data_IF_413679389442
#
_entry.id   IF_413679389442
#
_cell.length_a   1.000
_cell.length_b   1.000
_cell.length_c   1.000
_cell.angle_alpha   90.00
_cell.angle_beta   90.00
_cell.angle_gamma   90.00
#
_symmetry.space_group_name_H-M   'P 1'
#
loop_
_entity.id
_entity.type
_entity.pdbx_description
1 polymer ?
#
# COMPACT_ATOMS: atom_id res chain seq x y z
N UNK A 1 -19.71 -45.52 -23.02
CA UNK A 1 -20.25 -44.26 -23.76
C UNK A 1 -20.13 -43.12 -22.91
N UNK A 2 -18.48 -42.92 -22.99
CA UNK A 2 -18.22 -41.75 -22.52
C UNK A 2 -18.28 -40.45 -23.11
N UNK A 3 -18.89 -39.26 -22.02
CA UNK A 3 -18.81 -38.05 -22.40
C UNK A 3 -17.84 -37.45 -21.73
N UNK A 4 -16.83 -36.40 -23.01
CA UNK A 4 -15.67 -36.13 -22.60
C UNK A 4 -16.37 -34.46 -22.43
N UNK A 5 -15.33 -34.49 -21.35
CA UNK A 5 -15.45 -33.00 -20.99
C UNK A 5 -13.99 -32.30 -21.95
N UNK A 6 -14.82 -31.06 -22.10
CA UNK A 6 -14.44 -30.30 -22.85
C UNK A 6 -13.54 -28.90 -22.00
N UNK A 7 -12.56 -29.21 -21.04
CA UNK A 7 -11.59 -28.13 -20.62
C UNK A 7 -10.93 -27.38 -21.91
N UNK A 8 -11.39 -25.91 -22.39
CA UNK A 8 -10.59 -24.95 -22.53
C UNK A 8 -9.47 -24.56 -22.63
N UNK A 9 -8.23 -25.13 -22.40
CA UNK A 9 -6.97 -24.42 -22.00
C UNK A 9 -7.01 -23.12 -22.48
N UNK A 10 -5.94 -22.15 -22.01
CA UNK A 10 -5.45 -21.46 -22.73
C UNK A 10 -3.79 -21.37 -22.65
N UNK A 11 -3.53 -21.84 -23.41
CA UNK A 11 -1.82 -21.95 -23.45
C UNK A 11 -1.18 -20.75 -24.62
N UNK A 12 -0.09 -19.75 -23.22
CA UNK A 12 0.39 -19.01 -23.95
C UNK A 12 1.77 -19.93 -23.98
N UNK A 13 2.20 -19.43 -25.66
CA UNK A 13 3.24 -20.31 -26.22
C UNK A 13 4.34 -18.71 -25.88
N UNK A 14 5.62 -19.19 -25.74
CA UNK A 14 6.89 -18.27 -25.29
C UNK A 14 7.73 -18.64 -26.59
N UNK A 15 7.91 -17.34 -27.44
CA UNK A 15 9.05 -17.45 -28.48
C UNK A 15 9.55 -16.09 -28.58
N UNK A 16 10.30 -15.61 -27.63
CA UNK A 16 12.13 -15.42 -28.73
C UNK A 16 12.98 -15.14 -27.83
N UNK A 17 14.26 -16.08 -28.27
CA UNK A 17 15.21 -15.94 -27.35
C UNK A 17 16.27 -14.57 -27.85
N UNK A 18 16.72 -14.13 -26.80
CA UNK A 18 17.82 -13.04 -26.92
C UNK A 18 19.06 -13.42 -25.70
N UNK A 19 20.21 -13.56 -25.80
CA UNK A 19 21.32 -14.23 -24.85
C UNK A 19 21.99 -13.45 -24.33
N UNK A 20 21.57 -13.22 -23.29
CA UNK A 20 22.54 -12.15 -22.44
C UNK A 20 23.02 -12.75 -21.74
N UNK A 21 25.13 -12.32 -21.75
CA UNK A 21 25.32 -13.12 -20.31
C UNK A 21 25.39 -12.49 -19.10
N UNK A 22 25.44 -13.44 -18.41
CA UNK A 22 25.45 -13.10 -16.69
C UNK A 22 26.82 -12.02 -16.04
N UNK A 23 27.24 -11.05 -15.24
CA UNK A 23 28.01 -10.63 -14.98
C UNK A 23 28.72 -11.34 -13.89
N UNK A 24 29.86 -11.45 -13.82
CA UNK A 24 30.67 -12.21 -13.25
C UNK A 24 31.17 -11.19 -11.97
N UNK A 25 30.64 -11.62 -10.89
CA UNK A 25 31.28 -11.08 -9.51
C UNK A 25 32.28 -11.86 -9.47
N UNK A 26 33.48 -10.93 -9.28
CA UNK A 26 35.00 -11.56 -8.19
C UNK A 26 35.40 -10.74 -7.17
N UNK A 27 35.10 -11.40 -5.87
CA UNK A 27 35.55 -11.28 -4.47
C UNK A 27 37.11 -11.82 -4.67
N UNK A 28 37.56 -10.63 -4.38
CA UNK A 28 39.33 -11.31 -3.90
C UNK A 28 39.72 -10.74 -2.12
N UNK A 29 39.68 -11.60 -1.69
CA UNK A 29 40.01 -11.21 -0.12
C UNK A 29 41.83 -11.74 0.19
N UNK A 30 42.08 -10.84 0.38
CA UNK A 30 43.89 -10.80 0.83
C UNK A 30 43.81 -10.52 2.27
N UNK A 31 44.61 -12.10 2.82
CA UNK A 31 44.60 -11.75 4.33
C UNK A 31 46.32 -11.09 4.64
N UNK A 32 45.67 -9.34 5.29
CA UNK A 32 46.84 -8.97 6.18
C UNK A 32 46.19 -8.19 7.34
N UNK A 33 46.77 -8.27 8.08
CA UNK A 33 45.73 -7.89 9.15
C UNK A 33 45.92 -6.30 9.52
N UNK A 34 44.82 -6.01 9.61
CA UNK A 34 44.53 -4.55 10.23
C UNK A 34 43.69 -3.51 9.06
N UNK A 35 43.43 -3.90 8.24
CA UNK A 35 42.35 -3.36 7.12
C UNK A 35 41.58 -4.36 6.70
N UNK A 36 40.20 -3.83 6.71
CA UNK A 36 40.08 -4.92 5.19
C UNK A 36 39.32 -4.08 4.09
N UNK A 37 40.04 -4.53 2.80
CA UNK A 37 39.87 -3.26 1.82
C UNK A 37 38.97 -4.40 0.97
N UNK A 38 37.92 -4.06 0.48
CA UNK A 38 37.08 -4.75 -0.48
C UNK A 38 36.94 -3.80 -1.81
N UNK A 39 37.56 -4.50 -2.38
CA UNK A 39 37.58 -3.71 -3.81
C UNK A 39 36.00 -3.94 -5.05
N UNK A 40 35.16 -3.28 -5.34
CA UNK A 40 34.55 -3.98 -6.34
C UNK A 40 34.05 -3.00 -7.45
N UNK A 41 34.81 -4.03 -8.57
CA UNK A 41 35.41 -3.52 -9.72
C UNK A 41 33.81 -3.14 -10.56
N UNK A 42 33.16 -2.50 -11.30
CA UNK A 42 32.30 -2.45 -12.21
C UNK A 42 32.82 -2.56 -14.03
N UNK A 43 33.05 -3.24 -14.30
CA UNK A 43 33.17 -2.80 -16.27
C UNK A 43 31.26 -2.51 -17.19
N UNK A 44 32.08 -0.73 -16.89
CA UNK A 44 30.85 -0.55 -17.61
C UNK A 44 30.89 -0.55 -19.41
N UNK A 45 30.49 -1.65 -20.12
CA UNK A 45 30.48 -1.52 -21.39
C UNK A 45 29.64 -0.41 -22.19
N UNK A 46 29.88 0.61 -22.31
CA UNK A 46 29.23 2.11 -23.38
C UNK A 46 29.69 1.90 -24.40
N UNK A 47 28.24 1.02 -25.39
CA UNK A 47 29.06 1.64 -26.65
C UNK A 47 27.81 2.42 -27.57
N UNK A 48 28.85 3.42 -27.43
CA UNK A 48 28.58 5.12 -28.41
C UNK A 48 29.14 4.48 -29.63
N UNK A 49 27.85 5.12 -30.62
CA UNK A 49 27.58 5.38 -31.93
C UNK A 49 28.21 7.17 -31.73
N UNK A 50 29.47 7.74 -33.00
CA UNK A 50 30.34 8.65 -32.78
C UNK A 50 29.42 9.73 -33.38
N UNK A 51 29.96 11.07 -32.47
CA UNK A 51 30.71 11.89 -33.53
C UNK A 51 31.62 13.09 -32.56
N UNK A 52 32.50 13.63 -32.72
CA UNK A 52 33.88 14.23 -32.32
C UNK A 52 33.95 15.62 -32.03
N UNK A 53 34.29 16.16 -30.34
CA UNK A 53 35.18 16.69 -30.71
C UNK A 53 35.93 17.23 -28.97
N UNK A 54 36.85 17.23 -28.82
CA UNK A 54 37.67 18.17 -28.15
C UNK A 54 38.11 17.38 -26.67
N UNK A 55 39.64 17.14 -26.56
CA UNK A 55 40.39 17.05 -25.48
C UNK A 55 40.16 17.72 -24.16
N UNK A 56 40.18 17.00 -23.32
CA UNK A 56 40.47 17.68 -21.62
C UNK A 56 41.07 16.37 -21.02
N UNK A 57 41.90 16.76 -20.49
CA UNK A 57 42.99 15.70 -19.47
C UNK A 57 42.79 16.20 -17.74
N UNK A 58 42.31 15.37 -16.75
CA UNK A 58 43.14 15.18 -15.59
C UNK A 58 42.02 15.60 -14.65
N UNK A 59 41.63 15.55 -13.93
CA UNK A 59 42.30 14.14 -13.06
C UNK A 59 40.78 13.80 -11.98
N UNK A 60 40.83 12.29 -11.64
CA UNK A 60 40.01 11.66 -10.67
C UNK A 60 40.85 12.06 -8.81
N UNK A 61 40.52 12.50 -8.17
CA UNK A 61 40.95 12.38 -7.06
C UNK A 61 40.03 11.27 -6.10
N UNK A 62 40.35 10.28 -5.74
CA UNK A 62 39.73 9.52 -4.56
C UNK A 62 38.96 10.48 -3.13
N UNK A 63 37.52 9.84 -3.33
CA UNK A 63 36.97 10.18 -2.02
C UNK A 63 37.40 9.49 -1.10
N UNK A 64 38.16 9.68 -0.17
CA UNK A 64 37.74 8.27 0.88
C UNK A 64 37.10 8.98 1.81
N UNK A 65 35.73 7.86 1.99
CA UNK A 65 34.96 7.71 3.50
C UNK A 65 35.69 7.15 4.50
N UNK A 66 36.48 7.62 5.60
CA UNK A 66 36.75 6.72 6.72
C UNK A 66 35.66 6.90 7.38
N UNK A 67 34.88 5.83 8.01
CA UNK A 67 34.50 5.66 9.37
C UNK A 67 34.84 5.14 10.24
N UNK A 68 35.72 5.71 11.08
CA UNK A 68 36.22 5.33 12.70
C UNK A 68 35.13 5.38 13.45
N UNK A 69 35.13 4.07 13.88
CA UNK A 69 34.41 3.94 15.11
C UNK A 69 35.16 4.37 16.60
N UNK A 70 34.91 5.58 17.11
CA UNK A 70 34.93 5.93 18.98
C UNK A 70 34.08 5.52 19.47
N UNK A 71 34.32 4.41 20.11
CA UNK A 71 33.68 4.84 21.86
C UNK A 71 33.67 5.52 22.54
N UNK A 72 32.59 6.18 22.99
CA UNK A 72 32.17 6.98 24.16
C UNK A 72 31.42 6.19 24.81
N UNK A 73 31.53 6.68 26.55
CA UNK A 73 31.20 5.96 27.04
C UNK A 73 29.46 6.87 28.12
N UNK A 74 28.83 5.95 28.16
CA UNK A 74 27.58 6.13 28.98
C UNK A 74 27.09 7.67 29.79
N UNK A 75 26.20 8.38 28.93
CA UNK A 75 26.11 9.62 29.89
C UNK A 75 24.54 10.03 29.67
N UNK A 76 23.43 9.59 30.16
CA UNK A 76 21.99 10.46 30.55
C UNK A 76 21.96 11.58 29.29
N UNK A 77 21.15 10.55 28.17
CA UNK A 77 20.43 11.22 27.37
C UNK A 77 18.85 10.87 27.48
N UNK A 78 17.84 12.18 27.80
CA UNK A 78 16.90 11.94 27.68
C UNK A 78 15.82 11.16 26.68
N UNK A 79 14.51 10.80 27.05
CA UNK A 79 14.10 9.87 25.96
C UNK A 79 12.86 10.96 25.33
N UNK A 80 13.93 11.44 24.06
CA UNK A 80 13.17 11.27 22.73
C UNK A 80 13.35 10.67 21.68
N UNK A 81 12.51 9.31 21.64
CA UNK A 81 12.83 8.05 21.15
C UNK A 81 12.28 8.78 19.45
N UNK A 82 13.02 9.09 18.80
CA UNK A 82 12.51 9.80 17.27
C UNK A 82 13.10 7.97 17.12
N UNK A 83 12.48 7.30 16.67
CA UNK A 83 12.22 6.10 15.88
C UNK A 83 12.66 5.71 14.37
N UNK A 84 14.02 5.68 14.03
CA UNK A 84 14.51 5.38 13.16
C UNK A 84 13.91 4.91 11.89
N UNK A 85 13.97 5.12 10.63
CA UNK A 85 12.58 4.40 9.65
C UNK A 85 13.22 3.06 9.36
N UNK A 86 14.43 2.83 9.91
CA UNK A 86 14.71 0.88 9.86
C UNK A 86 13.94 0.33 11.21
N UNK A 87 14.00 0.91 12.45
CA UNK A 87 13.30 0.16 13.84
C UNK A 87 11.29 0.14 13.35
N UNK A 88 10.80 1.34 12.43
CA UNK A 88 9.52 0.95 11.58
C UNK A 88 9.64 -0.03 11.12
N UNK A 89 10.18 -0.35 9.89
CA UNK A 89 10.36 -1.53 9.06
C UNK A 89 10.13 -3.05 9.77
N UNK A 90 11.14 -3.11 11.09
CA UNK A 90 11.19 -4.10 11.95
C UNK A 90 10.13 -4.33 12.58
N UNK A 91 9.41 -3.54 12.92
CA UNK A 91 8.21 -3.78 14.39
C UNK A 91 7.03 -4.06 13.20
N UNK A 92 7.29 -3.63 12.05
CA UNK A 92 6.06 -3.97 10.73
C UNK A 92 6.17 -5.47 10.77
N UNK A 93 7.77 -5.91 10.44
CA UNK A 93 7.63 -7.03 9.68
C UNK A 93 7.42 -7.48 11.13
N UNK A 94 7.62 -8.06 12.26
CA UNK A 94 7.38 -8.64 13.66
C UNK A 94 5.76 -8.40 13.78
N UNK A 95 5.49 -7.16 13.72
CA UNK A 95 3.56 -7.60 13.66
C UNK A 95 2.80 -8.52 12.89
N UNK A 96 3.46 -8.56 11.95
CA UNK A 96 2.56 -9.18 10.71
C UNK A 96 3.27 -10.69 11.03
N UNK A 97 4.06 -11.19 11.13
CA UNK A 97 4.36 -12.63 11.77
C UNK A 97 3.46 -12.71 13.18
N UNK A 98 3.40 -11.84 13.91
CA UNK A 98 1.94 -12.36 15.29
C UNK A 98 0.76 -12.59 14.61
N UNK A 99 0.36 -11.44 13.43
CA UNK A 99 -0.83 -11.61 12.70
C UNK A 99 -1.14 -12.94 11.79
N UNK A 100 -0.01 -13.30 11.48
CA UNK A 100 -0.33 -13.92 9.75
C UNK A 100 -1.30 -15.23 10.43
N UNK A 101 -0.84 -16.04 11.39
CA UNK A 101 -1.22 -17.54 11.68
C UNK A 101 -2.88 -16.85 12.01
N UNK A 102 -3.31 -16.00 12.82
CA UNK A 102 -4.58 -16.09 13.37
C UNK A 102 -5.64 -15.39 12.17
N UNK A 103 -5.29 -14.93 10.39
CA UNK A 103 -5.94 -14.82 9.55
C UNK A 103 -6.65 -15.68 9.00
N UNK A 104 -6.12 -16.78 9.21
CA UNK A 104 -6.11 -18.08 8.87
C UNK A 104 -6.46 -17.77 7.21
N UNK A 105 -5.48 -16.92 6.50
CA UNK A 105 -5.96 -16.96 4.47
C UNK A 105 -7.10 -15.90 4.35
N UNK A 106 -7.66 -15.46 4.96
CA UNK A 106 -9.35 -14.36 5.33
C UNK A 106 -8.43 -12.99 4.13
N UNK A 107 -9.12 -12.74 3.49
CA UNK A 107 -8.96 -11.19 3.06
C UNK A 107 -8.89 -10.04 3.71
N UNK A 108 -8.15 -9.00 3.64
CA UNK A 108 -8.16 -7.77 4.57
C UNK A 108 -8.77 -6.70 3.48
N UNK A 109 -9.92 -6.00 4.12
CA UNK A 109 -10.86 -5.25 3.19
C UNK A 109 -10.15 -3.88 3.78
N UNK A 110 -9.73 -2.60 3.10
CA UNK A 110 -10.16 -1.23 3.63
C UNK A 110 -10.16 -0.31 3.03
N UNK A 111 -11.28 0.15 3.72
CA UNK A 111 -12.36 0.90 3.37
C UNK A 111 -12.46 2.74 3.89
N UNK A 112 -12.64 3.30 3.41
CA UNK A 112 -12.40 4.51 3.96
C UNK A 112 -12.81 5.50 3.13
N UNK A 113 -12.66 6.80 3.67
CA UNK A 113 -12.74 7.98 2.43
C UNK A 113 -11.63 7.96 1.10
N UNK A 114 -11.65 8.43 0.06
CA UNK A 114 -11.42 8.82 -0.96
C UNK A 114 -10.04 9.69 -0.42
N UNK A 115 -8.56 9.13 -0.76
CA UNK A 115 -7.23 10.13 -0.07
C UNK A 115 -6.92 9.73 1.07
N UNK A 116 -7.80 8.54 1.89
CA UNK A 116 -7.60 7.88 2.85
C UNK A 116 -6.46 7.23 3.34
N UNK A 117 -5.24 6.82 1.85
CA UNK A 117 -4.51 5.66 1.68
C UNK A 117 -4.40 4.61 1.73
N UNK A 118 -5.86 4.27 1.49
CA UNK A 118 -6.04 2.52 1.31
C UNK A 118 -5.13 2.15 0.56
N UNK A 119 -5.03 2.45 -0.95
CA UNK A 119 -3.97 1.51 -2.09
C UNK A 119 -2.67 1.51 -1.87
N UNK A 120 -1.95 2.56 -0.76
CA UNK A 120 -0.66 2.73 -0.45
C UNK A 120 -0.76 1.96 0.65
N UNK A 121 -1.13 2.17 1.97
CA UNK A 121 -1.44 1.16 3.45
C UNK A 121 -1.49 -0.33 2.75
N UNK A 122 -2.34 -0.66 2.29
CA UNK A 122 -2.79 -2.14 1.54
C UNK A 122 -1.38 -2.71 0.89
N UNK A 123 -0.57 -2.10 0.01
CA UNK A 123 0.62 -2.36 -1.06
C UNK A 123 1.59 -2.42 0.30
N UNK A 124 1.54 -2.23 1.40
CA UNK A 124 2.52 -2.08 2.50
C UNK A 124 1.96 -3.28 3.16
N UNK A 125 0.58 -3.47 3.56
CA UNK A 125 0.19 -4.88 4.21
C UNK A 125 0.53 -6.06 3.66
N UNK A 126 0.23 -6.04 1.89
CA UNK A 126 0.07 -7.53 1.30
C UNK A 126 1.42 -7.90 1.31
N UNK A 127 2.08 -7.35 1.16
CA UNK A 127 4.03 -7.04 1.00
C UNK A 127 4.39 -7.72 2.76
N UNK A 128 4.35 -7.20 3.35
CA UNK A 128 4.30 -7.45 5.05
C UNK A 128 4.09 -9.37 5.21
N UNK A 129 2.98 -9.37 4.47
CA UNK A 129 2.01 -10.37 5.13
C UNK A 129 2.50 -11.86 4.16
N UNK A 130 3.06 -11.22 2.97
CA UNK A 130 2.95 -12.23 1.68
C UNK A 130 1.49 -12.55 1.15
N UNK A 131 0.89 -11.70 0.96
CA UNK A 131 -0.78 -11.25 0.47
C UNK A 131 -0.54 -10.79 -0.92
N UNK A 132 -1.29 -10.98 -2.25
CA UNK A 132 -1.43 -10.28 -3.16
C UNK A 132 -2.47 -8.76 -3.19
N UNK A 133 -1.90 -7.75 -3.46
CA UNK A 133 -3.19 -6.64 -3.42
C UNK A 133 -3.90 -6.17 -4.40
N UNK A 134 -4.59 -5.87 -4.56
CA UNK A 134 -6.33 -5.61 -5.54
C UNK A 134 -6.99 -4.40 -5.46
N UNK A 135 -7.01 -3.80 -6.05
CA UNK A 135 -7.43 -2.48 -6.15
C UNK A 135 -9.04 -2.75 -6.80
N UNK A 136 -9.95 -2.46 -5.99
CA UNK A 136 -11.28 -2.74 -6.14
C UNK A 136 -11.70 -2.02 -7.40
N UNK A 137 -11.70 -0.48 -7.69
CA UNK A 137 -11.76 -0.07 -8.64
C UNK A 137 -11.35 -0.51 -9.88
N UNK A 138 -10.07 0.03 -9.80
CA UNK A 138 -9.56 -0.77 -10.97
C UNK A 138 -9.72 -2.09 -11.37
N UNK A 139 -10.35 -3.27 -10.66
CA UNK A 139 -11.33 -4.90 -11.30
C UNK A 139 -12.01 -4.06 -11.59
N UNK A 140 -12.78 -3.10 -11.52
CA UNK A 140 -13.93 -2.45 -11.99
C UNK A 140 -13.97 -2.12 -13.91
N UNK A 141 -12.82 -1.56 -13.48
CA UNK A 141 -12.48 -0.75 -14.74
C UNK A 141 -11.91 -1.70 -15.88
N UNK A 142 -11.05 -2.72 -15.60
CA UNK A 142 -10.58 -3.80 -16.51
C UNK A 142 -12.18 -4.81 -16.97
N UNK A 143 -12.81 -5.22 -15.77
CA UNK A 143 -14.28 -5.76 -16.21
C UNK A 143 -15.21 -5.09 -17.35
N UNK A 144 -14.87 -3.41 -16.84
CA UNK A 144 -15.82 -2.56 -17.89
C UNK A 144 -15.18 -2.30 -18.85
N UNK A 145 -14.05 -2.97 -19.40
CA UNK A 145 -13.55 -2.80 -20.84
C UNK A 145 -12.11 -1.80 -20.85
N UNK A 146 -11.49 -1.68 -19.76
CA UNK A 146 -10.51 -0.30 -19.14
C UNK A 146 -11.13 0.91 -19.54
N UNK A 147 -11.94 1.42 -18.99
CA UNK A 147 -12.54 2.55 -19.08
C UNK A 147 -12.45 3.00 -17.64
N UNK A 148 -11.82 4.55 -17.44
CA UNK A 148 -11.81 5.29 -15.99
C UNK A 148 -13.02 4.69 -15.42
N UNK A 149 -12.86 5.03 -13.72
CA UNK A 149 -14.20 5.30 -13.23
C UNK A 149 -14.99 6.47 -13.39
N UNK A 150 -14.29 7.57 -13.36
CA UNK A 150 -15.02 8.64 -14.32
C UNK A 150 -15.58 8.32 -15.71
N UNK A 151 -14.94 7.66 -16.60
CA UNK A 151 -15.63 7.39 -17.69
C UNK A 151 -16.76 6.76 -17.58
N UNK A 152 -17.19 5.67 -16.45
CA UNK A 152 -18.32 4.91 -16.66
C UNK A 152 -19.16 5.32 -15.61
N UNK A 153 -18.94 6.59 -14.40
CA UNK A 153 -20.04 7.50 -14.03
C UNK A 153 -20.62 7.85 -15.44
N UNK A 154 -19.67 9.07 -15.95
CA UNK A 154 -20.62 9.61 -17.42
C UNK A 154 -21.22 9.02 -18.15
N UNK A 155 -21.14 7.60 -18.87
CA UNK A 155 -21.61 7.32 -19.64
C UNK A 155 -22.58 5.79 -18.76
N UNK A 156 -22.65 5.44 -17.83
CA UNK A 156 -23.54 4.31 -17.13
C UNK A 156 -24.07 5.07 -15.94
N UNK A 157 -23.75 6.41 -15.54
CA UNK A 157 -24.11 6.51 -13.91
C UNK A 157 -23.57 5.70 -13.12
N UNK A 158 -23.92 6.54 -11.60
CA UNK A 158 -23.38 5.64 -10.37
C UNK A 158 -24.22 4.74 -9.98
N UNK A 159 -25.39 4.71 -10.02
CA UNK A 159 -26.49 3.08 -10.17
C UNK A 159 -25.74 2.00 -10.78
N UNK A 160 -25.03 1.96 -12.07
CA UNK A 160 -24.27 1.12 -12.82
C UNK A 160 -23.02 0.76 -11.97
N UNK A 161 -22.19 1.49 -12.08
CA UNK A 161 -20.69 1.52 -11.13
C UNK A 161 -21.14 0.45 -9.67
N UNK A 162 -21.78 1.36 -9.13
CA UNK A 162 -22.09 0.68 -7.72
C UNK A 162 -22.50 -0.79 -7.73
N UNK A 163 -23.29 -1.34 -9.10
CA UNK A 163 -23.97 -2.36 -9.49
C UNK A 163 -22.60 -3.61 -9.86
N UNK A 164 -22.11 -2.75 -10.47
CA UNK A 164 -20.13 -3.57 -10.50
C UNK A 164 -19.55 -3.60 -9.72
N UNK A 165 -19.45 -2.71 -8.67
CA UNK A 165 -18.95 -2.73 -7.10
C UNK A 165 -19.25 -4.20 -6.23
N UNK A 166 -20.70 -4.11 -6.59
CA UNK A 166 -21.11 -5.48 -5.93
C UNK A 166 -20.49 -6.70 -6.46
N UNK A 167 -20.98 -6.61 -7.36
CA UNK A 167 -20.38 -8.19 -8.46
C UNK A 167 -18.78 -8.45 -8.09
N UNK A 168 -18.09 -7.30 -8.59
CA UNK A 168 -16.66 -7.20 -7.67
C UNK A 168 -15.72 -7.59 -6.38
N UNK A 169 -16.69 -6.95 -6.01
CA UNK A 169 -17.12 -7.55 -3.92
C UNK A 169 -17.48 -8.87 -3.83
N UNK A 170 -18.40 -9.63 -4.20
CA UNK A 170 -19.05 -11.07 -4.60
C UNK A 170 -17.75 -11.61 -4.46
N UNK A 171 -17.22 -11.13 -5.95
CA UNK A 171 -16.07 -12.34 -6.61
C UNK A 171 -14.85 -12.38 -5.50
N UNK A 172 -14.41 -11.21 -5.16
CA UNK A 172 -13.41 -10.87 -4.15
C UNK A 172 -13.67 -11.96 -3.16
N UNK A 173 -14.49 -12.07 -2.12
CA UNK A 173 -14.99 -12.68 -1.51
C UNK A 173 -15.03 -14.38 -1.39
N UNK A 174 -14.38 -15.29 -2.80
CA UNK A 174 -14.72 -15.81 -2.55
C UNK A 174 -13.02 -16.55 -2.68
N UNK A 175 -12.36 -15.62 -2.89
CA UNK A 175 -10.81 -15.66 -2.71
C UNK A 175 -10.23 -15.41 -1.07
N UNK A 176 -9.16 -16.00 -1.53
CA UNK A 176 -8.42 -15.84 0.01
C UNK A 176 -6.72 -15.53 -0.16
N UNK A 177 -6.07 -14.58 0.90
CA UNK A 177 -4.95 -14.20 0.71
C UNK A 177 -4.80 -12.70 -0.10
N UNK A 178 -5.94 -12.01 0.17
CA UNK A 178 -5.96 -10.47 -0.61
C UNK A 178 -5.96 -9.60 0.56
N UNK A 179 -5.16 -8.40 0.12
CA UNK A 179 -5.45 -7.12 0.64
C UNK A 179 -6.30 -6.36 -0.33
N UNK A 180 -7.11 -6.02 -0.54
CA UNK A 180 -8.69 -5.00 -1.02
C UNK A 180 -8.58 -3.52 -0.54
N UNK A 181 -8.28 -2.81 -1.16
CA UNK A 181 -8.50 -1.66 -1.75
C UNK A 181 -9.77 -1.44 -1.80
N UNK A 182 -11.01 -0.87 -1.57
CA UNK A 182 -12.34 -0.05 -2.10
C UNK A 182 -12.25 0.70 -1.83
N UNK A 183 -13.49 1.05 -3.13
CA UNK A 183 -14.27 2.36 -3.37
C UNK A 183 -14.62 3.17 -2.22
N UNK A 184 -14.42 4.57 -1.94
CA UNK A 184 -14.95 5.04 -0.71
C UNK A 184 -16.51 5.21 -0.79
N UNK A 185 -17.01 4.56 -1.79
CA UNK A 185 -18.36 4.40 -1.87
C UNK A 185 -19.05 3.10 -1.41
N UNK A 186 -18.18 2.06 -1.80
CA UNK A 186 -18.69 0.41 -1.22
C UNK A 186 -19.10 0.01 -0.13
N UNK A 187 -19.27 0.93 0.57
CA UNK A 187 -19.69 0.98 2.39
C UNK A 187 -21.51 1.58 1.75
N UNK A 188 -21.69 1.70 1.08
CA UNK A 188 -23.03 2.38 0.98
C UNK A 188 -24.60 1.42 0.95
N UNK A 189 -23.73 0.23 0.33
CA UNK A 189 -25.01 -0.59 -0.60
C UNK A 189 -25.22 -1.69 1.20
N UNK A 190 -25.96 -2.15 2.00
CA UNK A 190 -25.65 -3.35 2.90
C UNK A 190 -25.39 -4.96 2.18
N UNK A 191 -25.84 -5.07 1.42
CA UNK A 191 -25.27 -6.46 0.62
C UNK A 191 -23.52 -6.28 0.21
N UNK A 192 -22.63 -5.39 0.20
CA UNK A 192 -21.49 -5.14 0.41
C UNK A 192 -20.70 -5.58 1.53
N UNK A 193 -21.32 -5.08 2.80
CA UNK A 193 -20.81 -5.89 4.09
C UNK A 193 -21.02 -7.62 4.17
N UNK A 194 -21.81 -7.68 3.63
CA UNK A 194 -22.26 -9.59 3.64
C UNK A 194 -20.79 -9.94 2.65
N UNK A 195 -20.22 -9.40 2.26
CA UNK A 195 -19.24 -9.96 1.62
C UNK A 195 -17.71 -9.74 1.86
N UNK A 196 -17.84 -8.35 2.56
CA UNK A 196 -16.65 -8.01 3.53
C UNK A 196 -16.62 -8.48 4.77
N UNK A 197 -17.22 -9.36 5.63
CA UNK A 197 -17.48 -9.60 6.35
C UNK A 197 -17.19 -11.22 6.67
N UNK A 198 -16.94 -11.71 5.26
CA UNK A 198 -16.04 -12.84 5.12
C UNK A 198 -14.86 -12.79 5.46
N UNK A 199 -13.86 -11.59 5.56
CA UNK A 199 -12.51 -11.19 5.56
C UNK A 199 -12.73 -10.79 7.33
N UNK A 200 -11.42 -9.79 7.03
CA UNK A 200 -11.35 -8.56 8.05
C UNK A 200 -11.72 -7.26 7.45
N UNK A 201 -12.47 -6.70 7.60
CA UNK A 201 -12.86 -5.22 7.21
C UNK A 201 -11.94 -4.21 7.97
N UNK A 202 -11.12 -3.10 7.54
CA UNK A 202 -10.36 -2.07 8.46
C UNK A 202 -10.63 -0.95 7.90
N UNK A 203 -10.83 0.00 8.58
CA UNK A 203 -11.82 1.72 8.09
C UNK A 203 -10.30 2.58 8.52
N UNK A 204 -9.93 2.73 7.33
CA UNK A 204 -8.65 3.69 7.78
C UNK A 204 -9.44 5.39 7.98
N UNK A 205 -9.61 5.70 9.23
CA UNK A 205 -10.43 7.04 9.80
C UNK A 205 -9.41 8.04 9.68
N UNK A 206 -9.74 9.19 8.67
CA UNK A 206 -8.48 10.01 8.28
C UNK A 206 -9.84 11.47 8.51
N UNK A 207 -9.27 12.52 9.51
CA UNK A 207 -9.85 13.60 9.25
C UNK A 207 -10.04 14.43 7.68
N UNK A 208 -11.41 15.01 7.84
CA UNK A 208 -11.82 15.80 6.30
C UNK A 208 -11.25 16.66 6.09
N UNK A 209 -10.53 17.62 7.02
CA UNK A 209 -9.22 18.86 6.86
C UNK A 209 -8.10 18.00 6.10
N UNK A 210 -7.67 16.69 6.50
CA UNK A 210 -6.56 16.19 5.93
C UNK A 210 -6.78 15.67 4.55
N UNK A 211 -7.73 14.93 4.91
CA UNK A 211 -8.22 14.34 3.00
C UNK A 211 -8.04 15.39 2.31
N UNK A 212 -8.92 16.49 2.32
CA UNK A 212 -9.20 17.71 1.48
C UNK A 212 -8.14 18.27 1.27
N UNK A 213 -6.57 18.55 1.98
CA UNK A 213 -5.27 18.72 1.45
C UNK A 213 -4.88 18.21 0.95
N UNK A 214 -4.85 16.57 1.13
CA UNK A 214 -4.13 15.85 0.09
C UNK A 214 -5.16 15.81 -1.32
N UNK A 215 -6.20 15.70 -1.48
CA UNK A 215 -6.64 15.76 -2.95
C UNK A 215 -6.51 16.99 -3.42
N UNK A 216 -6.44 18.04 -2.81
CA UNK A 216 -6.17 19.54 -3.33
C UNK A 216 -4.60 19.63 -4.17
N UNK A 217 -4.09 19.04 -3.27
CA UNK A 217 -2.59 18.57 -3.93
C UNK A 217 -2.17 18.26 -4.87
N UNK A 218 -2.88 16.83 -5.51
CA UNK A 218 -3.49 15.94 -6.50
C UNK A 218 -3.76 16.00 -7.54
N UNK A 219 -5.11 16.64 -7.40
CA UNK A 219 -6.51 16.72 -7.90
C UNK A 219 -7.11 15.79 -8.17
N UNK A 220 -8.11 16.26 -8.73
CA UNK A 220 -9.39 15.78 -8.81
C UNK A 220 -10.14 14.74 -9.86
N UNK A 221 -9.34 14.43 -10.95
CA UNK A 221 -9.28 13.98 -12.03
C UNK A 221 -10.04 12.10 -12.43
N UNK A 222 -9.29 11.79 -11.13
CA UNK A 222 -9.91 10.07 -11.15
C UNK A 222 -11.35 9.88 -10.42
N UNK A 223 -11.64 11.17 -9.98
CA UNK A 223 -12.84 10.96 -8.32
C UNK A 223 -13.95 11.78 -9.02
N UNK A 224 -14.96 11.08 -9.33
CA UNK A 224 -15.87 12.23 -10.09
C UNK A 224 -17.17 12.84 -9.55
N UNK A 225 -16.98 12.55 -7.87
CA UNK A 225 -17.26 13.56 -7.08
C UNK A 225 -17.35 14.07 -6.62
N UNK A 226 -15.63 14.51 -6.92
CA UNK A 226 -15.05 15.77 -6.49
C UNK A 226 -14.67 16.62 -7.90
N UNK A 227 -15.27 16.58 -8.89
CA UNK A 227 -15.08 17.41 -10.15
C UNK A 227 -15.79 18.98 -9.48
N UNK A 228 -14.35 19.89 -9.73
CA UNK A 228 -14.50 21.47 -9.62
C UNK A 228 -15.03 22.08 -10.42
N UNK A 229 -15.99 23.29 -10.34
CA UNK A 229 -16.76 23.95 -10.92
C UNK A 229 -16.22 25.05 -10.23
N UNK A 230 -15.49 26.29 -10.78
CA UNK A 230 -14.70 27.35 -10.38
C UNK A 230 -14.72 27.70 -8.67
N UNK A 231 -13.43 27.82 -7.78
CA UNK A 231 -12.94 28.43 -6.53
C UNK A 231 -11.95 28.27 -5.81
N UNK A 232 -11.32 28.60 -4.88
CA UNK A 232 -11.11 27.68 -4.18
C UNK A 232 -10.69 26.16 -3.89
N UNK A 233 -9.87 25.14 -4.61
CA UNK A 233 -9.69 23.93 -4.61
C UNK A 233 -9.84 23.50 -3.10
N UNK A 234 -9.59 23.75 -2.61
CA UNK A 234 -9.55 23.13 -0.88
C UNK A 234 -10.60 23.33 -0.40
N UNK A 235 -11.51 24.68 -0.54
CA UNK A 235 -12.51 24.31 0.32
C UNK A 235 -14.02 24.09 -0.66
N UNK A 236 -13.56 23.91 -1.84
CA UNK A 236 -15.10 23.28 -2.31
C UNK A 236 -14.46 21.85 -1.77
N UNK A 237 -13.45 20.98 -2.10
CA UNK A 237 -13.13 19.71 -1.74
C UNK A 237 -13.29 19.44 -0.58
N UNK A 238 -13.20 20.35 0.46
CA UNK A 238 -13.62 20.16 1.84
C UNK A 238 -15.34 20.02 2.07
N UNK A 239 -15.52 21.25 1.64
CA UNK A 239 -17.42 20.60 1.82
C UNK A 239 -17.81 19.49 1.17
N UNK A 240 -17.10 19.13 -0.19
CA UNK A 240 -17.76 18.11 -0.56
C UNK A 240 -17.76 16.45 -0.18
N UNK A 241 -16.15 16.92 0.87
CA UNK A 241 -15.95 15.52 1.65
C UNK A 241 -16.64 15.52 2.69
N UNK A 242 -16.73 16.58 3.86
CA UNK A 242 -17.27 16.83 4.67
C UNK A 242 -19.11 16.09 4.72
N UNK A 243 -20.00 16.52 3.32
CA UNK A 243 -21.00 16.05 3.16
C UNK A 243 -20.69 14.52 2.92
N UNK A 244 -19.78 13.92 1.96
CA UNK A 244 -19.55 12.71 1.70
C UNK A 244 -19.59 11.57 2.98
N UNK A 245 -18.96 12.75 4.08
CA UNK A 245 -18.46 11.70 5.16
C UNK A 245 -19.74 11.86 6.00
N UNK A 246 -20.31 12.80 6.20
CA UNK A 246 -21.53 12.38 7.29
C UNK A 246 -22.60 12.10 6.22
N UNK A 247 -22.82 11.67 5.34
CA UNK A 247 -23.95 10.40 4.76
C UNK A 247 -22.75 8.80 5.29
N UNK A 248 -21.61 8.60 4.88
CA UNK A 248 -20.69 7.47 5.20
C UNK A 248 -20.08 6.83 5.98
N UNK A 249 -20.01 7.83 7.66
CA UNK A 249 -19.58 7.47 8.50
C UNK A 249 -20.29 6.19 9.05
N UNK A 250 -21.46 6.85 9.33
CA UNK A 250 -22.12 5.38 9.79
C UNK A 250 -21.92 4.04 9.53
N UNK A 251 -21.86 3.94 8.46
CA UNK A 251 -21.41 2.77 7.45
C UNK A 251 -20.14 2.53 7.74
N UNK A 252 -18.86 3.16 7.59
CA UNK A 252 -17.94 2.63 7.99
C UNK A 252 -17.57 2.71 9.30
N UNK A 253 -18.28 2.65 9.70
CA UNK A 253 -18.01 2.50 11.50
C UNK A 253 -18.62 0.31 11.64
N UNK A 254 -19.23 0.32 10.84
CA UNK A 254 -19.75 -1.29 10.53
C UNK A 254 -18.28 -2.44 10.04
N UNK A 255 -17.10 -1.63 10.01
CA UNK A 255 -15.98 -2.13 10.06
C UNK A 255 -15.73 -2.79 10.80
N UNK A 256 -14.76 -4.14 10.68
CA UNK A 256 -14.25 -4.93 11.98
C UNK A 256 -13.37 -4.12 12.86
N UNK A 257 -12.24 -3.42 12.45
CA UNK A 257 -11.67 -2.80 12.97
C UNK A 257 -11.35 -1.22 12.75
N UNK A 258 -10.94 -0.39 13.50
CA UNK A 258 -11.05 1.26 12.72
C UNK A 258 -9.53 1.22 13.25
N UNK A 259 -8.74 2.36 12.36
CA UNK A 259 -7.60 3.22 12.33
C UNK A 259 -7.72 4.37 12.59
N UNK A 260 -8.02 4.93 13.46
CA UNK A 260 -7.77 6.42 13.59
C UNK A 260 -6.33 7.08 13.59
N UNK A 261 -6.39 7.74 12.17
CA UNK A 261 -5.05 8.62 12.02
C UNK A 261 -4.47 9.77 13.05
N UNK A 262 -5.43 10.15 13.89
CA UNK A 262 -5.69 11.10 14.87
C UNK A 262 -5.47 10.87 16.09
N UNK A 263 -6.00 9.37 16.25
CA UNK A 263 -5.27 8.68 17.47
C UNK A 263 -3.34 8.26 17.44
N UNK A 264 -3.37 7.80 15.98
CA UNK A 264 -2.04 7.82 16.02
C UNK A 264 -1.10 9.01 16.16
N UNK A 265 -1.27 9.62 15.84
CA UNK A 265 -0.83 11.36 15.38
C UNK A 265 -0.31 11.52 17.02
N UNK A 266 -1.56 11.74 17.62
CA UNK A 266 -1.95 12.11 19.10
C UNK A 266 -0.51 11.11 20.25
N UNK A 267 -0.87 9.93 20.21
CA UNK A 267 0.26 8.44 20.48
C UNK A 267 1.52 9.01 20.00
N UNK A 268 1.86 9.42 19.42
CA UNK A 268 3.39 9.95 18.61
C UNK A 268 3.60 11.52 18.51
N UNK A 269 3.01 11.91 19.73
CA UNK A 269 3.23 13.33 19.87
C UNK A 269 2.97 14.36 18.22
N UNK A 270 2.57 13.85 17.64
CA UNK A 270 2.36 15.01 16.16
C UNK A 270 0.94 15.57 16.31
N UNK A 271 1.08 16.65 16.03
CA UNK A 271 0.01 17.47 15.71
C UNK A 271 -0.90 17.45 14.33
N UNK A 272 -0.36 16.99 13.84
CA UNK A 272 -0.95 16.54 12.11
C UNK A 272 -0.58 15.37 11.67
N UNK A 273 -1.52 14.70 11.17
CA UNK A 273 -1.85 13.49 10.28
C UNK A 273 -1.28 13.51 9.07
N UNK A 274 -1.30 14.43 8.49
CA UNK A 274 -0.40 14.51 7.08
C UNK A 274 1.39 13.72 7.05
N UNK A 275 1.28 14.16 8.18
CA UNK A 275 3.19 13.48 8.91
C UNK A 275 3.30 11.78 9.03
N UNK A 276 2.46 11.48 9.10
CA UNK A 276 2.64 9.88 9.15
C UNK A 276 2.76 8.83 8.31
N UNK A 277 3.45 8.02 8.31
CA UNK A 277 3.98 7.14 6.62
C UNK A 277 3.27 6.02 7.21
N UNK A 278 3.19 5.74 5.84
CA UNK A 278 2.60 5.03 5.39
C UNK A 278 2.33 3.41 6.14
N UNK A 279 3.73 3.39 6.53
CA UNK A 279 4.42 1.95 7.36
C UNK A 279 3.81 2.21 8.89
N UNK A 280 4.05 3.06 9.11
CA UNK A 280 3.34 3.47 10.76
C UNK A 280 1.64 3.15 10.59
N UNK A 281 1.05 3.68 9.64
CA UNK A 281 -0.36 3.38 9.15
C UNK A 281 -1.03 1.88 9.30
N UNK A 282 0.35 1.16 8.57
CA UNK A 282 0.24 -0.29 8.63
C UNK A 282 0.57 -1.05 9.76
N UNK A 283 1.23 -0.51 10.58
CA UNK A 283 1.49 -1.16 11.82
C UNK A 283 0.07 -0.88 12.84
N UNK A 284 -0.22 -0.08 12.99
CA UNK A 284 -1.47 -0.04 13.77
C UNK A 284 -2.41 -0.82 13.05
N UNK A 285 -3.17 -0.75 11.78
CA UNK A 285 -3.94 -1.72 11.37
C UNK A 285 -3.33 -2.70 11.59
N UNK A 286 -2.18 -3.80 11.96
CA UNK A 286 -1.97 -4.88 12.02
C UNK A 286 -2.34 -4.97 13.46
N UNK A 287 -2.36 -4.12 14.36
CA UNK A 287 -2.39 -4.09 16.04
C UNK A 287 -4.04 -3.91 16.28
N UNK A 288 -4.35 -3.22 15.68
CA UNK A 288 -6.57 -3.60 15.24
C UNK A 288 -6.58 -4.65 14.54
N UNK A 289 -6.23 -5.00 13.89
CA UNK A 289 -6.49 -6.58 13.24
C UNK A 289 -5.91 -7.86 14.50
N UNK A 290 -4.85 -7.78 14.88
CA UNK A 290 -4.58 -8.75 15.36
C UNK A 290 -5.87 -8.66 16.97
N UNK A 291 -6.10 -7.66 17.73
CA UNK A 291 -6.85 -7.43 18.75
C UNK A 291 -8.56 -8.00 18.05
N UNK A 292 -9.05 -7.71 16.81
CA UNK A 292 -10.05 -8.15 16.59
C UNK A 292 -9.81 -9.70 16.42
N UNK A 293 -9.00 -10.37 15.48
CA UNK A 293 -9.18 -11.66 15.19
C UNK A 293 -8.47 -12.74 16.53
N UNK A 294 -8.11 -12.58 17.91
CA UNK A 294 -7.35 -12.84 18.84
C UNK A 294 -8.68 -12.93 19.53
N UNK A 295 -9.74 -11.80 19.63
CA UNK A 295 -11.15 -11.62 20.50
C UNK A 295 -11.93 -12.77 19.63
N UNK A 296 -12.05 -13.05 18.46
CA UNK A 296 -12.90 -14.00 17.26
C UNK A 296 -12.26 -15.86 18.20
N UNK A 297 -11.03 -15.69 18.55
CA UNK A 297 -10.50 -17.14 18.50
C UNK A 297 -10.31 -17.44 20.28
N UNK A 298 -10.56 -16.47 21.08
CA UNK A 298 -10.66 -16.48 22.42
C UNK A 298 -12.32 -16.54 22.96
N UNK A 299 -13.38 -16.69 22.32
CA UNK A 299 -14.69 -16.64 22.46
C UNK A 299 -15.17 -18.40 21.60
N UNK A 300 -14.56 -18.54 21.04
CA UNK A 300 -14.30 -20.36 20.36
C UNK A 300 -13.96 -21.16 21.01
N UNK A 301 -12.64 -20.53 22.23
CA UNK A 301 -12.01 -21.47 22.97
C UNK A 301 -13.02 -21.97 24.73
N UNK A 302 -14.09 -21.39 24.66
CA UNK A 302 -14.68 -21.42 25.82
C UNK A 302 -16.03 -21.86 25.75
N UNK A 303 -16.60 -22.42 25.03
CA UNK A 303 -17.59 -22.65 24.39
C UNK A 303 -17.79 -24.01 24.47
#
# INVERSE_FOLDING_TARGET
>A
MDAVASQTCFQFQPNNLFIGTRPSTSLTLSPDSKNLRVIVSFKLNQHHHARASKICRRTITPLELSSSYHNLPASTLESGSCRAPLDEDLVLKNKSQDVGPHLSGRCIYLVGMMGSGKTTVGKVLSQVLGYSFCDCDSLIEEEVGGKSVADIFKHHGEVFFRDKETEALQKLSLMHRLVISTGGGAVTRPINWKYMHKGVSVWLDVPVEALAQRIAAVGTNSRPLLHNEAGDAYTQTFMRLSALFEERNEAYANANTRVSLENIAAKLGRKDVSSLSPTTIAIEALEQIEGFVKGEDGCYAGS
#
